data_IF_861428947359
#
_entry.id   IF_861428947359
#
_cell.length_a   1.000
_cell.length_b   1.000
_cell.length_c   1.000
_cell.angle_alpha   90.00
_cell.angle_beta   90.00
_cell.angle_gamma   90.00
#
_symmetry.space_group_name_H-M   'P 1'
#
loop_
_entity.id
_entity.type
_entity.pdbx_description
1 polymer ?
#
# COMPACT_ATOMS: atom_id res chain seq x y z
N UNK A 1 -27.09 10.11 2.35
CA UNK A 1 -26.07 8.50 1.88
C UNK A 1 -27.17 7.38 1.65
N UNK A 2 -27.24 6.96 0.51
CA UNK A 2 -28.14 5.56 0.43
C UNK A 2 -27.67 4.57 0.83
N UNK A 3 -28.40 3.63 1.24
CA UNK A 3 -28.23 2.33 1.78
C UNK A 3 -28.28 1.58 0.62
N UNK A 4 -26.99 0.77 -0.30
CA UNK A 4 -27.19 -0.24 -0.93
C UNK A 4 -27.72 -1.45 -0.37
N UNK A 5 -28.76 -2.00 -1.12
CA UNK A 5 -29.29 -3.17 -0.89
C UNK A 5 -28.64 -4.09 -0.97
N UNK A 6 -28.93 -5.50 -0.41
CA UNK A 6 -28.19 -6.97 -0.57
C UNK A 6 -28.56 -6.96 -1.91
N UNK A 7 -29.90 -6.93 -2.85
CA UNK A 7 -29.81 -7.57 -3.89
C UNK A 7 -29.28 -6.53 -5.15
N UNK A 8 -28.79 -5.20 -4.96
CA UNK A 8 -28.08 -4.83 -5.71
C UNK A 8 -27.02 -4.89 -5.67
N UNK A 9 -25.90 -6.00 -4.38
CA UNK A 9 -24.90 -6.21 -4.11
C UNK A 9 -24.88 -7.42 -5.09
N UNK A 10 -25.81 -8.14 -5.08
CA UNK A 10 -25.80 -9.36 -5.90
C UNK A 10 -25.86 -9.54 -7.11
N UNK A 11 -26.91 -8.52 -7.44
CA UNK A 11 -26.88 -8.02 -9.26
C UNK A 11 -25.17 -7.28 -9.89
N UNK A 12 -24.64 -6.85 -9.25
CA UNK A 12 -23.75 -6.44 -9.32
C UNK A 12 -22.04 -7.76 -9.34
N UNK A 13 -22.21 -8.32 -8.75
CA UNK A 13 -21.48 -9.46 -8.68
C UNK A 13 -22.09 -10.76 -10.21
N UNK A 14 -23.27 -10.36 -10.02
CA UNK A 14 -23.32 -11.55 -11.34
C UNK A 14 -23.25 -10.52 -12.53
N UNK A 15 -23.37 -9.33 -12.65
CA UNK A 15 -23.39 -8.80 -13.98
C UNK A 15 -21.49 -8.29 -13.84
N UNK A 16 -20.51 -8.40 -13.17
CA UNK A 16 -19.40 -8.61 -13.34
C UNK A 16 -18.97 -10.04 -13.67
N UNK A 17 -19.72 -11.07 -13.33
CA UNK A 17 -19.06 -12.54 -13.79
C UNK A 17 -19.98 -12.40 -15.35
N UNK A 18 -20.54 -11.92 -15.39
CA UNK A 18 -21.52 -12.12 -16.93
C UNK A 18 -20.78 -11.07 -18.31
N UNK A 19 -20.20 -10.31 -17.87
CA UNK A 19 -19.39 -9.21 -18.83
C UNK A 19 -17.97 -9.74 -19.60
N UNK A 20 -17.40 -11.16 -18.75
CA UNK A 20 -16.07 -11.48 -19.26
C UNK A 20 -16.41 -12.45 -19.66
N UNK A 21 -16.80 -13.12 -20.35
CA UNK A 21 -17.28 -14.41 -21.55
C UNK A 21 -15.90 -15.28 -21.64
N UNK A 22 -16.07 -16.52 -20.75
CA UNK A 22 -14.82 -16.86 -20.54
C UNK A 22 -14.28 -17.77 -21.96
N UNK A 23 -13.11 -17.45 -22.46
CA UNK A 23 -12.36 -18.64 -22.97
C UNK A 23 -11.97 -20.13 -22.31
N UNK A 24 -12.09 -21.26 -22.71
CA UNK A 24 -11.87 -22.11 -22.22
C UNK A 24 -10.70 -22.34 -21.83
N UNK A 25 -10.72 -22.73 -20.06
CA UNK A 25 -9.39 -23.45 -19.03
C UNK A 25 -9.20 -24.50 -19.56
N UNK A 26 -7.64 -24.33 -20.24
CA UNK A 26 -6.89 -25.58 -20.43
C UNK A 26 -6.16 -26.25 -18.88
N UNK A 27 -6.72 -27.91 -19.11
CA UNK A 27 -5.64 -28.07 -17.76
C UNK A 27 -4.17 -28.13 -17.13
N UNK A 28 -4.08 -28.15 -16.23
CA UNK A 28 -2.40 -27.87 -16.02
C UNK A 28 -1.41 -28.78 -15.72
N UNK A 29 -0.69 -28.44 -17.06
CA UNK A 29 0.59 -29.13 -17.06
C UNK A 29 1.36 -29.16 -15.95
N UNK A 30 1.82 -30.06 -15.46
CA UNK A 30 2.75 -30.71 -14.73
C UNK A 30 4.32 -30.47 -14.65
N UNK A 31 4.98 -29.47 -13.97
CA UNK A 31 6.37 -29.58 -13.55
C UNK A 31 7.07 -28.67 -14.36
N UNK A 32 7.79 -27.62 -13.87
CA UNK A 32 9.34 -27.67 -13.43
C UNK A 32 9.51 -26.39 -12.72
N UNK A 33 10.34 -26.37 -11.68
CA UNK A 33 10.63 -25.11 -10.72
C UNK A 33 11.62 -24.63 -11.91
N UNK A 34 11.04 -23.07 -12.31
CA UNK A 34 11.89 -22.22 -12.89
C UNK A 34 13.06 -21.56 -12.13
N UNK A 35 14.18 -21.25 -12.60
CA UNK A 35 14.61 -20.16 -12.09
C UNK A 35 14.67 -18.83 -12.15
N UNK A 36 12.68 -18.63 -12.84
CA UNK A 36 12.53 -17.10 -12.93
C UNK A 36 11.62 -17.08 -11.69
N UNK A 37 11.35 -17.56 -10.80
CA UNK A 37 10.33 -17.64 -9.49
C UNK A 37 11.75 -16.65 -8.32
N UNK A 38 12.99 -16.55 -8.22
CA UNK A 38 13.91 -15.88 -7.70
C UNK A 38 13.61 -14.43 -8.00
N UNK A 39 13.42 -14.42 -9.13
CA UNK A 39 13.45 -12.73 -9.31
C UNK A 39 12.72 -11.50 -8.37
N UNK A 40 11.53 -11.35 -8.89
CA UNK A 40 11.25 -10.46 -7.83
C UNK A 40 11.77 -10.44 -6.81
N UNK A 41 12.12 -11.87 -5.77
CA UNK A 41 12.42 -11.71 -4.11
C UNK A 41 13.77 -11.15 -4.48
N UNK A 42 14.71 -10.93 -4.95
CA UNK A 42 15.98 -10.79 -4.74
C UNK A 42 15.88 -8.97 -5.71
N UNK A 43 14.74 -8.76 -6.66
CA UNK A 43 14.46 -7.51 -6.77
C UNK A 43 14.08 -6.41 -5.60
N UNK A 44 13.36 -7.23 -4.83
CA UNK A 44 12.34 -6.56 -4.25
C UNK A 44 13.27 -6.40 -2.92
N UNK A 45 14.38 -7.57 -2.50
CA UNK A 45 15.23 -7.58 -0.84
C UNK A 45 16.35 -6.09 -1.62
N UNK A 46 16.58 -5.81 -3.12
CA UNK A 46 17.16 -4.83 -3.69
C UNK A 46 16.59 -3.45 -3.32
N UNK A 47 15.88 -3.25 -3.66
CA UNK A 47 15.05 -2.10 -3.38
C UNK A 47 14.62 -1.63 -2.04
N UNK A 48 14.62 -2.56 -1.02
CA UNK A 48 14.50 -1.97 0.46
C UNK A 48 15.94 -2.17 0.69
N UNK A 49 16.94 -2.89 0.34
CA UNK A 49 18.56 -2.54 1.10
C UNK A 49 18.71 -1.06 0.66
N UNK A 50 18.60 -0.68 -0.95
CA UNK A 50 18.67 0.72 -1.04
C UNK A 50 18.01 1.66 -0.33
N UNK A 51 17.99 1.47 0.89
CA UNK A 51 17.41 2.85 1.27
C UNK A 51 18.52 3.79 1.89
N UNK A 52 18.29 5.15 1.31
CA UNK A 52 19.34 6.18 2.02
C UNK A 52 18.98 6.69 3.55
N UNK A 53 20.22 6.82 3.47
CA UNK A 53 20.53 7.35 5.30
C UNK A 53 19.72 7.81 5.61
N UNK A 54 18.71 8.88 4.94
CA UNK A 54 17.70 9.57 5.90
C UNK A 54 15.91 8.65 5.70
N UNK A 55 16.22 8.02 4.65
CA UNK A 55 15.20 6.44 5.37
C UNK A 55 15.26 5.98 6.04
N UNK A 56 16.57 4.89 6.44
CA UNK A 56 17.08 4.67 7.90
C UNK A 56 16.73 5.31 9.21
N UNK A 57 17.27 6.86 9.30
CA UNK A 57 17.08 7.70 10.02
C UNK A 57 15.70 7.80 10.63
N UNK A 58 14.74 8.17 9.80
CA UNK A 58 13.49 8.39 9.89
C UNK A 58 12.39 7.29 10.35
N UNK A 59 13.13 5.68 9.85
CA UNK A 59 12.26 4.73 10.18
C UNK A 59 12.97 4.30 11.69
N UNK A 60 14.32 4.26 12.05
CA UNK A 60 14.64 4.47 13.62
C UNK A 60 13.79 5.26 14.40
N UNK A 61 13.93 6.49 14.04
CA UNK A 61 12.44 7.34 14.78
C UNK A 61 11.52 6.92 15.00
N UNK A 62 10.47 6.37 13.76
CA UNK A 62 9.46 5.98 14.04
C UNK A 62 9.41 4.95 15.02
N UNK A 63 10.48 3.57 14.95
CA UNK A 63 10.63 2.43 15.76
C UNK A 63 10.34 2.75 17.18
N UNK A 64 11.09 4.30 17.84
CA UNK A 64 11.48 4.63 19.26
C UNK A 64 10.30 5.20 19.16
N UNK A 65 9.35 5.94 18.43
CA UNK A 65 8.17 6.35 18.97
C UNK A 65 6.79 5.65 19.21
N UNK A 66 7.24 4.30 18.34
CA UNK A 66 5.81 3.26 18.03
C UNK A 66 6.10 2.66 19.62
N UNK A 67 7.98 2.05 20.15
CA UNK A 67 7.59 1.39 21.16
C UNK A 67 7.21 2.48 22.60
N UNK A 68 7.74 3.46 22.19
CA UNK A 68 7.43 4.68 23.59
C UNK A 68 5.74 4.85 23.48
N UNK A 69 4.99 5.00 22.60
CA UNK A 69 3.65 4.90 22.49
C UNK A 69 2.98 3.62 23.72
N UNK A 70 3.63 2.60 23.89
CA UNK A 70 3.25 1.92 24.34
C UNK A 70 1.69 0.75 23.29
N UNK A 71 1.88 -0.81 23.86
CA UNK A 71 0.60 -1.49 23.40
C UNK A 71 -0.85 -0.74 23.79
N UNK A 72 -0.97 0.46 23.85
CA UNK A 72 -2.44 0.93 23.99
C UNK A 72 -3.10 0.71 22.83
N UNK A 73 -3.90 -0.09 23.02
CA UNK A 73 -4.96 -0.43 21.94
C UNK A 73 -5.73 0.60 20.86
N UNK A 74 -5.00 1.92 20.56
CA UNK A 74 -5.53 3.10 20.12
C UNK A 74 -6.29 2.04 18.97
N UNK A 75 -6.69 3.20 18.32
CA UNK A 75 -7.41 3.39 16.89
C UNK A 75 -5.78 3.72 16.08
N UNK A 76 -5.61 2.85 15.17
CA UNK A 76 -4.49 3.46 13.93
C UNK A 76 -4.64 5.03 13.74
N UNK A 77 -5.28 5.32 13.25
CA UNK A 77 -5.66 6.66 13.41
C UNK A 77 -4.73 7.88 14.25
N UNK A 78 -5.54 7.41 15.36
CA UNK A 78 -4.98 7.99 16.75
C UNK A 78 -3.50 7.96 16.97
N UNK A 79 -2.99 6.45 16.82
CA UNK A 79 -1.39 6.22 16.44
C UNK A 79 -0.66 7.25 15.59
N UNK A 80 -1.37 7.16 14.23
CA UNK A 80 -0.14 8.31 13.13
C UNK A 80 -0.63 9.26 13.83
N UNK A 81 -1.87 10.22 13.91
CA UNK A 81 -1.37 11.46 14.42
C UNK A 81 -0.33 11.61 15.28
N UNK A 82 -0.23 10.94 16.97
CA UNK A 82 0.43 11.02 17.51
C UNK A 82 2.39 10.86 17.52
N UNK A 83 2.10 9.94 16.39
CA UNK A 83 3.56 9.44 15.58
C UNK A 83 3.83 11.13 14.42
N UNK A 84 3.06 11.45 13.87
CA UNK A 84 3.49 12.93 13.48
C UNK A 84 3.97 13.77 14.13
N UNK A 85 3.33 14.00 15.45
CA UNK A 85 3.37 15.21 16.26
C UNK A 85 4.79 14.89 17.23
N UNK A 86 4.90 13.90 17.39
CA UNK A 86 6.46 13.24 17.43
C UNK A 86 7.56 13.55 17.01
N UNK A 87 7.23 13.12 15.43
CA UNK A 87 8.09 13.35 14.39
C UNK A 87 8.31 15.07 14.09
N UNK A 88 7.62 16.08 14.55
CA UNK A 88 7.52 17.14 14.33
C UNK A 88 8.35 17.91 15.75
N UNK A 89 8.44 17.31 16.84
CA UNK A 89 9.14 17.56 17.92
C UNK A 89 10.55 17.27 17.89
N UNK A 90 10.77 16.10 17.00
CA UNK A 90 12.35 16.01 16.66
C UNK A 90 12.78 16.61 15.36
N UNK A 91 12.20 18.00 14.96
CA UNK A 91 12.16 18.57 13.52
C UNK A 91 12.26 18.56 12.08
N UNK A 92 11.33 17.15 12.19
CA UNK A 92 10.82 16.72 10.87
C UNK A 92 9.78 17.75 10.27
N UNK A 93 9.70 17.76 9.24
CA UNK A 93 8.38 18.61 8.42
C UNK A 93 7.46 17.44 8.22
N UNK A 94 6.80 16.27 9.13
CA UNK A 94 5.83 15.60 8.87
C UNK A 94 3.97 15.87 9.16
N UNK A 95 3.42 15.70 7.78
CA UNK A 95 1.87 15.26 8.43
C UNK A 95 1.11 14.20 7.66
N UNK A 96 -0.04 14.02 8.19
CA UNK A 96 -1.20 13.14 7.89
C UNK A 96 -1.86 13.36 6.39
N UNK A 97 -1.56 12.12 5.59
CA UNK A 97 -2.06 12.43 4.63
C UNK A 97 -3.34 11.83 4.30
N UNK A 98 -4.66 11.83 3.89
CA UNK A 98 -5.87 11.23 3.44
C UNK A 98 -6.06 11.52 1.74
N UNK A 99 -5.78 10.32 1.32
CA UNK A 99 -6.47 10.10 -0.01
C UNK A 99 -7.68 9.42 0.14
N UNK A 100 -8.87 10.20 -0.69
CA UNK A 100 -9.98 9.49 -1.24
C UNK A 100 -9.99 9.31 -2.63
N UNK A 101 -9.99 7.61 -2.65
CA UNK A 101 -9.68 6.98 -4.08
C UNK A 101 -10.84 6.57 -4.09
N UNK A 102 -11.29 7.15 -5.81
CA UNK A 102 -12.63 6.48 -6.30
C UNK A 102 -12.35 5.36 -7.32
N UNK A 103 -12.72 4.39 -6.85
CA UNK A 103 -12.48 3.77 -8.47
C UNK A 103 -13.57 3.17 -8.89
N UNK A 104 -13.89 3.69 -9.96
CA UNK A 104 -14.97 3.29 -11.10
C UNK A 104 -15.13 2.04 -11.61
N UNK A 105 -16.15 1.76 -11.74
CA UNK A 105 -16.18 -0.35 -12.13
C UNK A 105 -17.22 -0.22 -13.32
N UNK A 106 -16.44 -0.11 -14.55
CA UNK A 106 -17.43 -0.19 -15.96
C UNK A 106 -17.97 1.70 -16.28
N UNK A 107 -18.37 1.32 -17.65
CA UNK A 107 -18.92 2.49 -18.16
C UNK A 107 -20.23 3.41 -17.85
N UNK A 108 -20.30 2.83 -16.84
CA UNK A 108 -21.99 3.08 -15.87
C UNK A 108 -21.45 3.90 -14.64
N UNK A 109 -21.52 5.44 -14.67
CA UNK A 109 -20.87 5.37 -13.28
C UNK A 109 -21.60 5.02 -11.58
N UNK A 110 -22.15 3.77 -12.08
CA UNK A 110 -23.05 3.55 -10.84
C UNK A 110 -22.17 2.82 -9.46
N UNK A 111 -20.76 2.63 -9.51
CA UNK A 111 -20.29 2.31 -8.71
C UNK A 111 -18.94 2.63 -8.27
N UNK A 112 -18.78 3.54 -7.21
CA UNK A 112 -17.69 4.22 -6.30
C UNK A 112 -17.30 3.75 -5.50
N UNK A 113 -15.87 2.93 -5.13
CA UNK A 113 -15.86 2.37 -4.10
C UNK A 113 -14.73 3.65 -3.13
N UNK A 114 -15.29 4.38 -2.36
CA UNK A 114 -15.06 5.36 -1.53
C UNK A 114 -14.43 5.41 -0.16
N UNK A 115 -12.87 4.38 -0.55
CA UNK A 115 -12.19 4.48 0.39
C UNK A 115 -10.95 5.67 0.71
N UNK A 116 -11.34 6.21 2.07
CA UNK A 116 -9.96 7.22 2.93
C UNK A 116 -8.99 6.41 2.95
N UNK A 117 -7.64 6.74 2.71
CA UNK A 117 -7.13 5.81 2.92
C UNK A 117 -5.73 6.95 3.82
N UNK A 118 -5.22 6.62 5.16
CA UNK A 118 -4.55 7.65 5.72
C UNK A 118 -2.85 6.90 5.88
N UNK A 119 -1.75 8.02 5.03
CA UNK A 119 -0.44 7.49 5.46
C UNK A 119 0.07 8.85 6.16
N UNK A 120 1.66 8.58 6.23
CA UNK A 120 2.07 9.79 6.67
C UNK A 120 2.96 10.49 5.54
N UNK A 121 3.72 11.43 5.18
CA UNK A 121 4.74 12.05 4.63
C UNK A 121 5.80 12.76 5.34
N UNK A 122 6.78 12.67 5.21
CA UNK A 122 7.83 13.29 6.33
C UNK A 122 8.38 14.25 4.77
N UNK A 123 8.72 15.54 4.80
CA UNK A 123 9.54 16.52 3.56
C UNK A 123 11.07 16.43 4.48
N UNK A 124 12.05 16.29 3.82
CA UNK A 124 13.34 15.94 4.01
C UNK A 124 14.20 17.43 3.17
N UNK A 125 14.49 18.03 3.55
CA UNK A 125 15.78 18.98 3.27
C UNK A 125 16.85 18.45 3.02
N UNK A 126 17.28 18.56 1.71
CA UNK A 126 18.68 18.43 1.24
C UNK A 126 18.73 17.06 0.79
N UNK A 127 18.57 16.74 -0.23
CA UNK A 127 18.57 15.33 -1.01
C UNK A 127 18.77 14.91 -2.65
N UNK A 128 19.79 15.22 -2.96
CA UNK A 128 19.48 15.24 -4.80
C UNK A 128 19.93 16.24 -5.30
N UNK A 129 21.13 16.89 -5.01
CA UNK A 129 21.67 18.26 -6.24
C UNK A 129 20.88 19.07 -6.49
N UNK A 130 19.09 19.31 -6.37
CA UNK A 130 18.68 20.12 -7.50
C UNK A 130 17.97 20.95 -6.66
N UNK A 131 18.38 20.93 -4.77
CA UNK A 131 17.81 21.67 -3.86
C UNK A 131 16.51 21.78 -3.50
N UNK A 132 15.37 20.80 -3.86
CA UNK A 132 14.52 20.52 -3.49
C UNK A 132 14.06 19.82 -2.23
N UNK A 133 13.31 19.77 -1.77
CA UNK A 133 13.01 18.75 -0.79
C UNK A 133 12.34 17.64 -0.99
N UNK A 134 12.52 16.72 -0.54
CA UNK A 134 12.53 15.14 -0.88
C UNK A 134 11.47 14.62 0.19
N UNK A 135 10.59 14.11 -0.92
CA UNK A 135 9.16 13.91 -0.15
C UNK A 135 9.31 11.79 0.16
N UNK A 136 9.34 11.68 1.27
CA UNK A 136 9.17 10.42 1.91
C UNK A 136 7.64 10.14 2.18
N UNK A 137 7.39 8.56 1.69
CA UNK A 137 5.68 8.08 2.23
C UNK A 137 6.59 7.79 3.02
N UNK A 138 5.75 7.08 4.75
CA UNK A 138 5.12 6.59 5.79
C UNK A 138 4.33 6.08 6.11
N UNK A 139 4.33 4.56 5.99
CA UNK A 139 3.10 3.35 6.43
C UNK A 139 3.69 2.81 7.48
N UNK A 140 2.71 2.31 8.22
CA UNK A 140 2.79 1.46 9.79
C UNK A 140 2.68 0.41 9.17
N UNK A 141 1.40 -0.24 8.36
CA UNK A 141 0.97 -1.13 8.32
C UNK A 141 1.21 -1.88 6.50
N UNK A 142 2.11 -1.37 5.73
CA UNK A 142 2.50 -1.64 4.29
C UNK A 142 2.10 -3.09 3.74
N UNK A 143 3.00 -4.00 4.59
CA UNK A 143 2.70 -5.44 4.69
C UNK A 143 1.44 -5.55 4.49
N UNK A 144 0.18 -5.87 5.14
CA UNK A 144 -1.03 -6.03 4.96
C UNK A 144 -1.50 -5.59 3.86
N UNK A 145 -1.58 -4.62 3.47
CA UNK A 145 -2.15 -4.00 1.74
C UNK A 145 -1.67 -5.47 1.06
N UNK A 146 -0.36 -5.85 0.63
CA UNK A 146 -0.36 -7.24 0.06
C UNK A 146 -0.77 -7.83 0.15
N UNK A 147 -1.63 -8.75 1.33
CA UNK A 147 -1.84 -9.95 1.42
C UNK A 147 -2.94 -10.60 0.87
N UNK A 148 -2.91 -11.65 0.37
CA UNK A 148 -3.90 -12.28 -0.85
C UNK A 148 -4.81 -13.33 -0.39
N UNK A 149 -6.11 -13.72 -0.92
CA UNK A 149 -6.95 -15.24 -0.41
C UNK A 149 -6.07 -16.42 -0.74
N UNK A 150 -5.42 -17.08 -0.18
CA UNK A 150 -4.40 -18.37 -0.59
C UNK A 150 -3.49 -18.16 -1.29
N UNK A 151 -2.65 -17.23 -1.03
CA UNK A 151 -1.08 -16.93 -1.69
C UNK A 151 -0.76 -18.20 -2.59
N UNK A 152 0.01 -18.14 -3.27
CA UNK A 152 1.11 -19.34 -3.67
C UNK A 152 2.35 -19.10 -2.95
N UNK A 153 3.28 -20.52 -2.93
CA UNK A 153 4.55 -20.17 -1.75
C UNK A 153 5.01 -19.49 -2.14
N UNK A 154 5.53 -19.10 -3.66
CA UNK A 154 6.45 -17.77 -3.80
C UNK A 154 6.34 -16.26 -3.99
N UNK A 155 4.86 -16.63 -3.74
CA UNK A 155 3.97 -15.56 -3.38
C UNK A 155 4.15 -14.81 -1.67
N UNK A 156 3.80 -16.04 -0.64
CA UNK A 156 4.09 -15.84 0.38
C UNK A 156 5.65 -15.53 0.98
N UNK A 157 6.26 -15.92 0.43
CA UNK A 157 7.94 -16.06 0.83
C UNK A 157 8.18 -14.05 0.15
N UNK A 158 7.59 -14.12 -1.02
CA UNK A 158 7.77 -12.38 -1.27
C UNK A 158 7.16 -11.56 -0.29
N UNK A 159 6.11 -11.59 0.05
CA UNK A 159 5.26 -10.98 1.33
C UNK A 159 5.93 -10.93 2.91
N UNK A 160 6.33 -12.40 2.76
CA UNK A 160 6.87 -12.28 3.85
C UNK A 160 8.29 -11.32 4.30
N UNK A 161 9.10 -11.02 2.85
CA UNK A 161 10.34 -10.32 2.84
C UNK A 161 9.97 -8.51 2.64
N UNK A 162 8.29 -8.35 2.84
CA UNK A 162 7.79 -6.81 2.57
C UNK A 162 7.75 -6.14 4.31
N UNK A 163 8.59 -5.04 4.28
CA UNK A 163 8.68 -4.37 6.15
C UNK A 163 7.43 -4.14 6.38
N UNK A 164 6.90 -4.50 7.49
CA UNK A 164 5.68 -3.86 8.35
C UNK A 164 5.47 -2.45 8.08
N UNK A 165 7.04 -1.73 9.00
CA UNK A 165 6.77 -0.37 8.34
C UNK A 165 7.28 0.29 7.28
N UNK A 166 7.09 0.76 6.37
CA UNK A 166 7.60 1.43 5.42
C UNK A 166 8.14 2.87 5.33
N UNK A 167 9.02 3.06 4.77
CA UNK A 167 9.33 4.29 4.51
C UNK A 167 10.58 4.22 3.38
N UNK A 168 10.19 5.38 2.31
CA UNK A 168 10.59 5.50 1.60
C UNK A 168 10.13 6.55 0.41
N UNK A 169 11.12 7.01 -0.63
CA UNK A 169 10.38 7.93 -1.58
C UNK A 169 9.28 7.09 -2.58
N UNK A 170 8.35 8.01 -3.49
CA UNK A 170 7.44 8.19 -4.02
C UNK A 170 7.95 7.08 -5.32
N UNK A 171 9.23 7.30 -6.00
CA UNK A 171 9.62 6.73 -6.85
C UNK A 171 9.82 4.73 -6.37
N UNK A 172 10.52 4.90 -4.97
CA UNK A 172 11.14 3.24 -4.79
C UNK A 172 9.42 2.82 -4.42
N UNK A 173 8.53 3.19 -3.58
CA UNK A 173 6.57 2.80 -3.39
C UNK A 173 6.34 2.76 -5.04
N UNK A 174 6.31 3.55 -6.15
CA UNK A 174 5.86 3.09 -7.10
C UNK A 174 6.47 1.75 -7.54
N UNK A 175 7.97 1.66 -7.33
CA UNK A 175 8.38 0.19 -8.28
C UNK A 175 8.09 -1.01 -7.24
N UNK A 176 7.81 -0.55 -6.02
CA UNK A 176 7.67 -2.16 -4.59
C UNK A 176 6.12 -2.30 -5.51
N UNK A 177 5.49 -1.66 -5.63
CA UNK A 177 3.89 -1.56 -5.44
C UNK A 177 3.82 -2.48 -6.89
N UNK A 178 4.42 -2.08 -7.90
CA UNK A 178 4.01 -2.27 -9.42
C UNK A 178 4.49 -4.26 -9.35
N UNK A 179 5.55 -4.04 -8.59
CA UNK A 179 6.49 -5.94 -8.58
C UNK A 179 5.73 -6.00 -7.83
N UNK A 180 4.86 -6.00 -6.58
CA UNK A 180 3.59 -7.05 -6.13
C UNK A 180 2.89 -6.80 -6.08
N UNK A 181 2.03 -5.99 -6.71
CA UNK A 181 0.87 -5.90 -7.96
C UNK A 181 0.75 -7.14 -8.92
N UNK A 182 1.69 -7.33 -9.13
CA UNK A 182 2.23 -8.28 -11.21
C UNK A 182 2.33 -9.55 -10.18
N UNK A 183 2.78 -9.86 -9.21
CA UNK A 183 3.51 -11.01 -8.17
C UNK A 183 1.88 -11.40 -7.91
N UNK A 184 1.52 -10.34 -7.23
CA UNK A 184 -0.13 -10.55 -6.59
C UNK A 184 -1.24 -11.45 -7.59
N UNK A 185 -1.13 -10.63 -9.16
CA UNK A 185 -1.93 -10.89 -9.92
C UNK A 185 -1.41 -12.76 -10.75
N UNK A 186 -0.49 -12.63 -10.41
CA UNK A 186 0.27 -14.10 -10.95
C UNK A 186 -0.36 -15.01 -10.05
N UNK A 187 -0.38 -14.73 -8.89
CA UNK A 187 -0.53 -15.90 -7.46
C UNK A 187 -1.93 -15.80 -7.77
N UNK A 188 -3.11 -14.74 -7.95
CA UNK A 188 -4.56 -15.06 -7.50
C UNK A 188 -4.97 -15.75 -9.11
N UNK A 189 -4.04 -15.28 -10.13
CA UNK A 189 -4.55 -16.56 -11.88
C UNK A 189 -4.03 -18.00 -11.45
N UNK A 190 -2.73 -18.12 -10.65
CA UNK A 190 -2.98 -19.27 -10.57
C UNK A 190 -3.61 -20.49 -10.01
N UNK A 191 -4.27 -19.53 -8.69
CA UNK A 191 -5.43 -20.27 -8.08
C UNK A 191 -6.67 -20.09 -8.47
N UNK A 192 -7.04 -19.98 -9.63
CA UNK A 192 -8.11 -19.61 -10.72
C UNK A 192 -9.05 -18.44 -10.12
N UNK A 193 -8.41 -17.02 -9.33
CA UNK A 193 -9.20 -16.44 -8.51
C UNK A 193 -9.30 -15.19 -9.13
N UNK A 194 -10.15 -14.51 -9.23
CA UNK A 194 -10.33 -13.31 -10.04
C UNK A 194 -9.48 -12.04 -9.15
N UNK A 195 -8.94 -10.63 -9.57
CA UNK A 195 -7.75 -10.00 -9.57
C UNK A 195 -9.12 -8.79 -9.13
N UNK A 196 -9.43 -8.52 -7.86
CA UNK A 196 -9.64 -7.74 -7.34
C UNK A 196 -9.55 -6.12 -7.91
N UNK A 197 -10.31 -5.09 -8.00
CA UNK A 197 -9.67 -3.84 -8.19
C UNK A 197 -9.30 -3.22 -7.74
N UNK A 198 -9.19 -3.23 -6.36
CA UNK A 198 -8.23 -2.73 -5.09
C UNK A 198 -6.77 -3.46 -5.47
N UNK A 199 -6.58 -4.57 -6.15
CA UNK A 199 -5.31 -4.91 -5.87
C UNK A 199 -4.60 -4.72 -7.29
N UNK A 200 -4.96 -4.19 -8.33
CA UNK A 200 -4.37 -3.71 -9.14
C UNK A 200 -3.11 -2.70 -9.20
N UNK A 201 -2.47 -2.32 -9.88
CA UNK A 201 -1.33 -1.13 -9.71
C UNK A 201 -1.73 -0.29 -9.40
N UNK A 202 -2.48 0.11 -10.74
CA UNK A 202 -3.08 1.71 -10.45
C UNK A 202 -4.02 1.87 -9.36
N UNK A 203 -5.03 1.35 -8.85
CA UNK A 203 -5.30 1.56 -7.46
C UNK A 203 -4.80 1.55 -6.11
N UNK A 204 -3.23 1.05 -6.15
CA UNK A 204 -2.91 0.82 -5.17
C UNK A 204 -1.75 1.64 -5.26
N UNK A 205 -0.90 2.23 -6.41
CA UNK A 205 -0.53 3.52 -6.00
C UNK A 205 -1.61 4.61 -5.88
N UNK A 206 -2.49 5.00 -6.00
CA UNK A 206 -3.69 6.42 -5.82
C UNK A 206 -3.72 6.09 -4.52
N UNK A 207 -3.47 5.48 -3.42
CA UNK A 207 -3.60 5.01 -2.10
C UNK A 207 -2.91 6.28 -1.51
N UNK A 208 -1.20 6.51 -1.89
CA UNK A 208 -0.28 7.39 -1.61
C UNK A 208 0.20 8.52 -2.68
N UNK A 209 -0.01 8.27 -3.71
CA UNK A 209 0.62 8.88 -5.21
C UNK A 209 -0.48 9.95 -6.07
N UNK A 210 -1.92 9.29 -5.27
CA UNK A 210 -3.19 10.78 -5.68
C UNK A 210 -2.42 12.04 -5.57
N UNK A 211 -2.66 12.81 -6.29
CA UNK A 211 -2.69 14.04 -6.28
C UNK A 211 -3.72 14.71 -5.40
N UNK A 212 -4.91 14.05 -5.08
CA UNK A 212 -6.19 14.49 -4.60
C UNK A 212 -5.96 14.18 -3.25
N UNK A 213 -5.06 14.65 -2.58
CA UNK A 213 -5.05 14.11 -0.67
C UNK A 213 -5.23 15.22 -0.28
N UNK A 214 -5.47 15.18 0.99
CA UNK A 214 -5.84 16.22 1.91
C UNK A 214 -4.77 15.91 3.25
N UNK A 215 -4.10 16.58 3.44
CA UNK A 215 -3.02 17.45 4.74
C UNK A 215 -3.71 17.76 5.46
N UNK A 216 -3.50 16.98 6.70
CA UNK A 216 -3.98 17.06 8.21
C UNK A 216 -2.86 17.72 8.74
N UNK A 217 -3.07 19.22 9.47
CA UNK A 217 -2.43 19.71 10.17
C UNK A 217 -2.53 18.80 11.73
N UNK A 218 -1.60 18.47 12.24
CA UNK A 218 -1.55 17.91 13.18
C UNK A 218 -0.98 19.14 14.37
N UNK A 219 -1.41 19.70 15.66
CA UNK A 219 -0.80 20.72 16.29
C UNK A 219 0.04 20.04 17.17
N UNK A 220 1.32 20.06 17.59
CA UNK A 220 2.52 19.86 18.48
C UNK A 220 1.28 20.30 19.94
N UNK A 221 0.58 18.88 20.18
CA UNK A 221 -0.35 18.97 21.68
C UNK A 221 1.07 18.29 22.58
N UNK A 222 1.38 18.88 23.98
CA UNK A 222 1.55 18.03 24.63
C UNK A 222 0.36 16.82 25.31
N UNK A 223 0.91 15.74 24.47
CA UNK A 223 -0.47 14.82 24.38
C UNK A 223 0.08 13.69 25.68
N UNK A 224 0.43 14.15 26.98
CA UNK A 224 1.27 13.37 28.05
C UNK A 224 0.09 12.70 28.58
#
# INVERSE_FOLDING_TARGET
>A
MGSISEEELLQMVRDFIESESASPISPPSSNTMSHNDQHPYLTLQEMIRRATKVEVDVLEKILVHVKEMGIAREPTDLLKKRLVARLKMDGYEASLCITSSVCTLGRSKVVQYAGDYEYIDVMVGESNGDGKPERLIVDMDFRSHFEVVRPTPTYLELTDAIPSVFVGTEEKLKKIISLLCKAAKESLTERGLHIPPWRKASYMQSKWLSKDYKKVSVPITNMD
#
